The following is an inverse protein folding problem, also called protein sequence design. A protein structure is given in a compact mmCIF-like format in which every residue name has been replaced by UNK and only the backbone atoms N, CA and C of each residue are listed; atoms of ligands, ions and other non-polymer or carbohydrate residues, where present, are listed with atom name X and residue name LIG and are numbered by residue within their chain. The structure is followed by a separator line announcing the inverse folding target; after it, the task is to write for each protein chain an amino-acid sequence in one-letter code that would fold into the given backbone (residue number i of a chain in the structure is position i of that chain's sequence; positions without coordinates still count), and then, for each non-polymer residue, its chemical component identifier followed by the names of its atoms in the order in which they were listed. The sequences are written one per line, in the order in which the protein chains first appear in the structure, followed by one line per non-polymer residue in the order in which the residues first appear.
data_IF_349066539100
#
_entry.id   IF_349066539100
#
_cell.length_a   1.000
_cell.length_b   1.000
_cell.length_c   1.000
_cell.angle_alpha   90.00
_cell.angle_beta   90.00
_cell.angle_gamma   90.00
#
_symmetry.space_group_name_H-M   'P 1'
#
loop_
_entity.id
_entity.type
_entity.pdbx_description
1 polymer ?
#
# COMPACT_ATOMS: atom_id res chain seq x y z
N UNK A 1 -29.53 -6.43 -18.19
CA UNK A 1 -31.16 -5.85 -17.85
C UNK A 1 -31.95 -5.83 -19.26
N UNK A 2 -31.39 -4.80 -19.85
CA UNK A 2 -32.60 -4.85 -21.37
C UNK A 2 -32.45 -6.03 -21.96
N UNK A 3 -31.70 -6.32 -22.06
CA UNK A 3 -31.82 -7.80 -23.08
C UNK A 3 -33.02 -8.78 -22.25
N UNK A 4 -33.17 -9.17 -21.04
CA UNK A 4 -33.76 -9.71 -20.35
C UNK A 4 -35.44 -8.98 -20.61
N UNK A 5 -35.24 -8.01 -20.57
CA UNK A 5 -36.84 -7.25 -20.53
C UNK A 5 -37.30 -7.76 -22.04
N UNK A 6 -36.37 -7.29 -23.29
CA UNK A 6 -36.83 -7.63 -24.30
C UNK A 6 -37.44 -9.01 -24.57
N UNK A 7 -36.30 -10.05 -24.00
CA UNK A 7 -36.65 -11.36 -24.05
C UNK A 7 -37.89 -11.79 -23.90
N UNK A 8 -38.18 -11.36 -22.75
CA UNK A 8 -39.20 -11.80 -21.79
C UNK A 8 -40.78 -11.07 -22.03
N UNK A 9 -40.80 -9.97 -22.50
CA UNK A 9 -41.78 -9.42 -23.40
C UNK A 9 -41.95 -9.82 -24.87
N UNK A 10 -41.01 -10.36 -25.73
CA UNK A 10 -41.29 -11.32 -26.80
C UNK A 10 -41.44 -12.55 -26.51
N UNK A 11 -41.41 -12.94 -25.88
CA UNK A 11 -41.85 -14.54 -25.36
C UNK A 11 -43.34 -14.54 -24.79
N UNK A 12 -43.81 -13.29 -23.91
CA UNK A 12 -45.23 -13.26 -23.19
C UNK A 12 -46.07 -13.02 -24.19
N UNK A 13 -45.53 -12.66 -25.52
CA UNK A 13 -46.29 -12.11 -26.75
C UNK A 13 -46.56 -13.12 -27.45
N UNK A 14 -45.56 -14.45 -27.19
CA UNK A 14 -46.12 -15.41 -27.89
C UNK A 14 -45.20 -15.22 -30.12
N UNK A 15 -44.75 -14.09 -29.97
CA UNK A 15 -43.56 -13.47 -30.80
C UNK A 15 -43.21 -14.65 -32.04
N UNK A 16 -42.95 -15.07 -33.41
CA UNK A 16 -42.02 -15.70 -33.79
C UNK A 16 -40.62 -15.54 -33.94
N UNK A 17 -40.35 -17.34 -34.26
CA UNK A 17 -38.82 -16.97 -33.33
C UNK A 17 -37.89 -16.37 -34.62
N UNK A 18 -38.36 -16.61 -35.38
CA UNK A 18 -37.46 -15.19 -36.43
C UNK A 18 -37.75 -13.96 -36.03
N UNK A 19 -38.60 -13.47 -35.22
CA UNK A 19 -39.05 -11.66 -34.66
C UNK A 19 -38.13 -12.29 -33.10
N UNK A 20 -38.13 -13.22 -32.79
CA UNK A 20 -37.48 -13.08 -31.60
C UNK A 20 -35.84 -13.41 -31.91
N UNK A 21 -35.30 -13.89 -32.94
CA UNK A 21 -34.09 -13.80 -32.77
C UNK A 21 -33.08 -12.30 -33.70
N UNK A 22 -34.19 -11.55 -34.55
CA UNK A 22 -33.80 -10.78 -35.03
C UNK A 22 -33.31 -9.65 -33.98
N UNK A 23 -34.40 -9.44 -32.59
CA UNK A 23 -34.16 -8.59 -31.65
C UNK A 23 -33.05 -8.57 -30.71
N UNK A 24 -32.99 -10.17 -30.44
CA UNK A 24 -31.91 -10.55 -29.69
C UNK A 24 -30.69 -10.53 -29.98
N UNK A 25 -30.34 -11.73 -31.34
CA UNK A 25 -29.40 -11.44 -31.83
C UNK A 25 -28.25 -9.99 -31.71
N UNK A 26 -29.06 -9.42 -32.30
CA UNK A 26 -27.69 -7.63 -32.57
C UNK A 26 -27.29 -7.53 -30.94
N UNK A 27 -27.99 -7.68 -29.82
CA UNK A 27 -27.90 -6.89 -28.53
C UNK A 27 -26.67 -8.36 -28.10
N UNK A 28 -26.82 -9.36 -28.31
CA UNK A 28 -26.01 -10.68 -27.94
C UNK A 28 -24.80 -10.14 -28.72
N UNK A 29 -24.88 -9.53 -30.20
CA UNK A 29 -23.33 -9.72 -30.47
C UNK A 29 -22.85 -8.69 -30.38
N UNK A 30 -23.37 -7.45 -29.46
CA UNK A 30 -22.78 -6.24 -28.98
C UNK A 30 -22.57 -6.55 -28.00
N UNK A 31 -22.95 -7.21 -27.11
CA UNK A 31 -22.44 -7.85 -25.84
C UNK A 31 -20.85 -9.09 -25.71
N UNK A 32 -20.94 -9.52 -26.72
CA UNK A 32 -19.85 -10.54 -27.33
C UNK A 32 -18.68 -9.54 -27.61
N UNK A 33 -19.02 -8.22 -28.38
CA UNK A 33 -17.79 -7.47 -28.80
C UNK A 33 -17.31 -7.20 -27.67
N UNK A 34 -18.04 -6.11 -26.93
CA UNK A 34 -17.43 -5.90 -25.55
C UNK A 34 -16.94 -6.64 -24.62
N UNK A 35 -17.42 -7.63 -24.66
CA UNK A 35 -16.96 -8.97 -23.77
C UNK A 35 -15.24 -9.10 -24.28
N UNK A 36 -14.92 -9.44 -26.09
CA UNK A 36 -13.84 -9.57 -26.57
C UNK A 36 -12.99 -8.40 -26.14
N UNK A 37 -13.37 -6.65 -26.15
CA UNK A 37 -12.30 -6.23 -26.13
C UNK A 37 -12.05 -5.41 -24.90
N UNK A 38 -12.85 -6.09 -23.50
CA UNK A 38 -12.68 -6.01 -22.18
C UNK A 38 -11.80 -7.13 -22.04
N UNK A 39 -11.47 -8.10 -22.24
CA UNK A 39 -10.56 -9.23 -22.48
C UNK A 39 -9.43 -9.00 -22.79
N UNK A 40 -9.39 -8.33 -24.35
CA UNK A 40 -8.15 -7.39 -24.84
C UNK A 40 -7.59 -6.63 -23.71
N UNK A 41 -8.44 -5.94 -23.63
CA UNK A 41 -7.89 -4.60 -22.48
C UNK A 41 -7.26 -4.82 -21.12
N UNK A 42 -7.93 -5.70 -20.22
CA UNK A 42 -7.34 -6.32 -19.46
C UNK A 42 -5.95 -7.23 -18.88
N UNK A 43 -5.47 -7.51 -20.45
CA UNK A 43 -4.44 -8.05 -21.00
C UNK A 43 -3.33 -7.20 -21.21
N UNK A 44 -3.39 -6.06 -21.96
CA UNK A 44 -2.35 -4.68 -21.87
C UNK A 44 -2.99 -4.45 -20.34
N UNK A 45 -3.51 -4.64 -19.36
CA UNK A 45 -3.42 -3.40 -18.07
C UNK A 45 -2.53 -4.16 -17.58
N UNK A 46 -2.78 -5.81 -17.60
CA UNK A 46 -1.50 -6.43 -16.92
C UNK A 46 -0.17 -6.37 -17.67
N UNK A 47 0.10 -5.78 -18.60
CA UNK A 47 1.67 -5.96 -18.85
C UNK A 47 1.91 -4.76 -19.05
N UNK A 48 1.18 -3.67 -18.62
CA UNK A 48 1.48 -1.88 -18.43
C UNK A 48 1.83 -1.95 -16.89
N UNK A 49 1.31 -2.88 -15.86
CA UNK A 49 1.01 -3.13 -14.50
C UNK A 49 2.74 -3.49 -14.40
N UNK A 50 2.91 -5.01 -14.87
CA UNK A 50 4.10 -5.58 -14.62
C UNK A 50 5.65 -4.55 -15.19
N UNK A 51 5.57 -3.57 -16.01
CA UNK A 51 6.43 -2.62 -16.99
C UNK A 51 6.33 -1.56 -15.63
N UNK A 52 5.29 -0.90 -14.54
CA UNK A 52 5.30 -0.15 -13.80
C UNK A 52 6.03 -0.70 -12.60
N UNK A 53 5.40 -1.56 -12.21
CA UNK A 53 5.69 -2.39 -10.85
C UNK A 53 7.31 -2.27 -10.89
N UNK A 54 8.16 -2.70 -12.14
CA UNK A 54 9.46 -3.55 -12.09
C UNK A 54 10.35 -1.82 -12.35
N UNK A 55 9.62 -0.50 -13.11
CA UNK A 55 10.22 0.54 -12.97
C UNK A 55 9.99 1.04 -11.57
N UNK A 56 9.39 1.38 -10.85
CA UNK A 56 9.55 1.67 -9.55
C UNK A 56 10.29 0.96 -8.91
N UNK A 57 10.40 -0.84 -9.22
CA UNK A 57 11.56 -1.60 -8.29
C UNK A 57 12.84 -0.93 -8.38
N UNK A 58 13.05 -0.58 -9.80
CA UNK A 58 14.32 -0.14 -9.99
C UNK A 58 14.84 1.60 -9.25
N UNK A 59 14.20 2.28 -9.50
CA UNK A 59 13.66 3.46 -8.95
C UNK A 59 14.36 4.02 -7.27
N UNK A 60 13.88 2.58 -6.68
CA UNK A 60 13.84 1.92 -5.40
C UNK A 60 14.77 1.95 -4.84
N UNK A 61 15.75 1.23 -6.05
CA UNK A 61 17.16 0.56 -5.93
C UNK A 61 17.67 1.55 -6.36
N UNK A 62 17.81 2.16 -6.82
CA UNK A 62 18.44 3.96 -7.69
C UNK A 62 18.78 4.54 -6.51
N UNK A 63 17.64 4.81 -5.97
CA UNK A 63 17.85 5.71 -4.33
C UNK A 63 18.34 5.31 -3.57
N UNK A 64 18.07 3.91 -2.80
CA UNK A 64 18.87 3.08 -2.10
C UNK A 64 20.63 3.40 -2.30
N UNK A 65 20.48 3.09 -3.59
CA UNK A 65 22.10 3.44 -4.30
C UNK A 65 22.76 4.37 -4.46
N UNK A 66 22.10 5.59 -4.43
CA UNK A 66 22.50 7.01 -4.18
C UNK A 66 22.74 7.22 -3.12
N UNK A 67 21.47 7.40 -1.75
CA UNK A 67 20.95 8.24 -0.29
C UNK A 67 22.97 7.53 -0.04
N UNK A 68 22.70 9.09 0.95
CA UNK A 68 24.63 8.80 1.84
C UNK A 68 24.27 7.70 3.00
N UNK A 69 25.44 6.63 3.46
CA UNK A 69 25.48 6.34 3.68
C UNK A 69 25.36 6.32 5.82
N UNK A 70 25.33 7.55 5.70
CA UNK A 70 24.83 7.99 7.04
C UNK A 70 23.57 7.90 7.67
N UNK A 71 22.73 8.16 6.51
CA UNK A 71 21.33 8.05 6.70
C UNK A 71 20.68 6.31 5.89
N UNK A 72 21.44 5.92 5.53
CA UNK A 72 20.94 4.43 4.71
C UNK A 72 21.55 3.65 6.76
N UNK A 73 22.27 4.20 7.48
CA UNK A 73 23.15 3.30 8.63
C UNK A 73 21.87 4.36 9.72
N UNK A 74 20.76 5.20 9.76
CA UNK A 74 20.18 5.45 10.48
C UNK A 74 18.74 4.36 11.07
N UNK A 75 18.63 4.20 12.36
CA UNK A 75 16.93 3.46 12.36
C UNK A 75 16.03 3.57 11.65
N UNK A 76 16.12 5.35 11.41
CA UNK A 76 15.00 6.17 10.90
C UNK A 76 14.91 5.47 9.60
N UNK A 77 15.45 5.79 8.17
CA UNK A 77 15.54 5.35 7.44
C UNK A 77 14.95 3.84 6.71
N UNK A 78 16.01 3.24 8.21
CA UNK A 78 15.98 1.65 7.90
C UNK A 78 14.14 1.45 7.98
N UNK A 79 13.20 2.10 9.19
CA UNK A 79 12.46 1.99 9.51
C UNK A 79 10.91 2.68 7.90
N UNK A 80 11.54 3.60 7.45
CA UNK A 80 11.47 3.80 6.33
C UNK A 80 11.33 3.04 5.42
N UNK A 81 12.12 3.36 4.76
CA UNK A 81 12.51 1.72 3.87
C UNK A 81 12.14 0.56 4.25
N UNK A 82 12.00 -0.13 4.97
CA UNK A 82 11.00 -1.82 5.36
C UNK A 82 9.60 -1.29 4.96
N UNK A 83 8.59 0.01 5.82
CA UNK A 83 8.04 0.44 5.43
C UNK A 83 6.68 0.64 3.88
N UNK A 84 8.13 1.44 3.18
CA UNK A 84 7.98 1.55 1.92
C UNK A 84 8.17 0.08 1.25
N UNK A 85 9.10 -0.96 1.63
CA UNK A 85 9.23 -1.90 0.86
C UNK A 85 7.74 -2.95 1.03
N UNK A 86 6.94 -2.84 2.29
CA UNK A 86 5.62 -3.77 2.61
C UNK A 86 4.76 -3.24 1.81
N UNK A 87 4.85 -1.50 1.64
CA UNK A 87 3.03 -0.51 0.80
C UNK A 87 4.01 -1.16 -0.57
N UNK A 88 4.94 -1.73 -1.29
CA UNK A 88 5.21 -1.57 -2.35
C UNK A 88 4.80 -2.96 -2.68
N UNK A 89 5.19 -3.96 -1.86
CA UNK A 89 5.02 -5.51 -1.92
C UNK A 89 3.59 -5.64 -1.68
N UNK A 90 2.93 -4.77 -0.99
CA UNK A 90 1.14 -4.78 -1.22
C UNK A 90 0.61 -4.26 -2.77
N UNK A 91 1.45 -4.07 -3.32
CA UNK A 91 0.93 -3.03 -4.75
C UNK A 91 0.08 -1.61 -4.19
N UNK A 92 0.84 -1.30 -3.53
CA UNK A 92 -0.27 -0.31 -2.97
C UNK A 92 -0.05 1.14 -4.83
N UNK A 93 0.29 1.22 -5.16
CA UNK A 93 0.36 1.88 -6.01
C UNK A 93 -0.46 1.50 -7.26
N UNK A 94 -0.57 0.21 -7.86
CA UNK A 94 -1.72 -0.26 -8.33
C UNK A 94 -2.66 -0.57 -8.04
N UNK A 95 -2.82 -0.97 -6.61
CA UNK A 95 -4.00 -1.07 -6.08
C UNK A 95 -5.06 0.60 -6.48
N UNK A 96 -4.19 1.01 -5.78
CA UNK A 96 -4.67 3.25 -5.70
C UNK A 96 -4.97 3.35 -6.94
N UNK A 97 -4.71 3.38 -8.14
CA UNK A 97 -4.86 3.51 -9.34
C UNK A 97 -6.16 2.88 -9.62
N UNK A 98 -6.29 1.16 -9.43
CA UNK A 98 -7.54 0.17 -10.08
C UNK A 98 -8.48 1.01 -8.84
N UNK A 99 -8.52 1.74 -7.79
CA UNK A 99 -9.93 1.67 -7.03
C UNK A 99 -9.75 3.38 -7.53
N UNK A 100 -9.43 3.67 -7.83
CA UNK A 100 -9.76 5.23 -8.88
C UNK A 100 -10.71 4.74 -9.87
N UNK A 101 -10.13 3.75 -10.52
CA UNK A 101 -10.79 3.62 -11.38
C UNK A 101 -12.39 2.93 -11.38
N UNK A 102 -12.03 2.17 -10.49
CA UNK A 102 -13.21 1.20 -9.76
C UNK A 102 -14.49 2.11 -9.50
N UNK A 103 -13.99 3.38 -8.87
CA UNK A 103 -15.04 4.05 -7.81
C UNK A 103 -15.75 5.35 -9.39
N UNK A 104 -14.91 5.53 -10.17
CA UNK A 104 -15.10 6.19 -11.19
C UNK A 104 -16.68 5.43 -11.71
N UNK A 105 -16.18 4.28 -12.54
CA UNK A 105 -17.42 3.46 -12.74
C UNK A 105 -18.58 3.18 -12.04
N UNK A 106 -18.03 3.17 -10.96
CA UNK A 106 -19.20 2.96 -9.76
C UNK A 106 -20.00 4.32 -9.76
N UNK A 107 -19.63 5.19 -10.11
CA UNK A 107 -20.42 6.18 -10.08
C UNK A 107 -21.18 6.80 -11.32
N UNK A 108 -20.81 6.03 -12.40
CA UNK A 108 -21.17 6.30 -13.87
C UNK A 108 -22.11 5.00 -14.09
N UNK A 109 -22.29 4.31 -13.26
CA UNK A 109 -23.23 2.81 -13.72
C UNK A 109 -24.11 3.21 -12.58
N UNK A 110 -24.24 3.93 -11.63
CA UNK A 110 -25.09 4.66 -10.57
C UNK A 110 -26.17 5.15 -11.44
N UNK A 111 -25.16 6.48 -11.65
CA UNK A 111 -26.02 7.86 -12.25
C UNK A 111 -27.14 6.77 -13.16
N UNK A 112 -26.54 5.89 -14.38
CA UNK A 112 -27.32 5.14 -15.32
C UNK A 112 -28.37 4.30 -14.53
N UNK A 113 -28.01 3.57 -13.26
CA UNK A 113 -29.56 3.08 -12.67
C UNK A 113 -30.48 3.81 -12.44
N UNK A 114 -29.96 5.15 -11.31
CA UNK A 114 -31.21 6.07 -11.01
C UNK A 114 -31.72 6.39 -12.26
N UNK A 115 -31.62 6.65 -13.04
CA UNK A 115 -32.11 7.41 -13.98
C UNK A 115 -32.88 6.52 -14.77
N UNK A 116 -33.04 5.24 -14.81
CA UNK A 116 -34.12 3.90 -14.74
C UNK A 116 -34.73 3.72 -13.84
N UNK A 117 -34.48 3.53 -12.65
CA UNK A 117 -35.63 3.50 -11.27
C UNK A 117 -36.13 4.94 -11.26
N UNK A 118 -36.11 6.26 -11.68
CA UNK A 118 -36.75 7.57 -11.33
C UNK A 118 -38.00 7.61 -12.40
N UNK A 119 -37.96 6.89 -13.63
CA UNK A 119 -38.89 6.63 -14.58
C UNK A 119 -39.98 5.90 -14.39
N UNK A 120 -40.54 5.25 -12.91
CA UNK A 120 -41.13 4.79 -12.68
C UNK A 120 -42.16 4.83 -11.63
N UNK A 121 -41.31 6.16 -10.57
CA UNK A 121 -42.43 6.62 -9.43
C UNK A 121 -41.39 6.71 -8.06
N UNK A 122 -41.64 7.54 -7.44
CA UNK A 122 -40.91 7.83 -6.14
C UNK A 122 -41.31 6.55 -4.77
N UNK A 123 -42.06 5.73 -5.11
CA UNK A 123 -42.57 4.70 -3.94
C UNK A 123 -41.38 4.11 -3.47
N UNK A 124 -40.49 3.61 -4.80
CA UNK A 124 -39.31 2.67 -4.31
C UNK A 124 -37.93 3.30 -3.86
N UNK A 125 -37.73 4.48 -4.10
CA UNK A 125 -37.07 5.39 -3.62
C UNK A 125 -36.95 5.48 -2.24
N UNK A 126 -37.84 5.68 -1.43
CA UNK A 126 -37.71 5.97 0.16
C UNK A 126 -37.10 4.71 0.89
N UNK A 127 -37.11 3.29 0.63
CA UNK A 127 -36.76 2.11 0.93
C UNK A 127 -35.23 2.02 0.45
N UNK A 128 -35.00 2.29 -0.69
CA UNK A 128 -33.62 2.66 -1.36
C UNK A 128 -32.87 2.98 0.18
N UNK A 129 -33.28 4.71 0.05
CA UNK A 129 -32.53 5.48 0.83
C UNK A 129 -32.12 5.04 2.22
N UNK A 130 -33.53 4.16 2.89
CA UNK A 130 -32.99 3.35 4.23
C UNK A 130 -31.92 2.54 3.97
N UNK A 131 -32.01 1.63 2.84
CA UNK A 131 -30.89 0.65 3.02
C UNK A 131 -29.56 1.26 2.28
N UNK A 132 -29.41 2.39 2.14
CA UNK A 132 -27.92 3.05 1.64
C UNK A 132 -27.91 3.84 3.40
N UNK A 133 -28.50 4.12 4.05
CA UNK A 133 -28.49 4.70 5.44
C UNK A 133 -27.83 3.55 6.43
N UNK A 134 -28.75 2.79 6.83
CA UNK A 134 -28.11 1.09 7.15
C UNK A 134 -26.55 0.38 6.56
N UNK A 135 -26.64 0.86 5.20
CA UNK A 135 -24.86 1.01 4.71
C UNK A 135 -23.92 1.66 5.31
N UNK A 136 -24.20 2.96 5.33
CA UNK A 136 -23.37 3.92 6.01
C UNK A 136 -23.16 3.84 6.91
N UNK A 137 -24.42 3.09 8.29
CA UNK A 137 -23.93 3.07 9.06
C UNK A 137 -23.35 1.64 9.50
N UNK A 138 -23.46 0.34 8.96
CA UNK A 138 -22.79 -0.54 8.71
C UNK A 138 -21.22 -0.04 8.50
N UNK A 139 -20.64 0.80 7.45
CA UNK A 139 -19.47 1.13 6.70
C UNK A 139 -19.36 1.60 8.49
N UNK A 140 -19.41 2.25 8.67
CA UNK A 140 -18.44 2.96 10.34
C UNK A 140 -18.35 1.91 11.13
N UNK A 141 -18.74 1.10 11.58
CA UNK A 141 -18.71 -0.22 12.26
C UNK A 141 -17.67 -1.30 11.40
N UNK A 142 -17.48 -1.05 10.25
CA UNK A 142 -16.51 -1.88 9.69
C UNK A 142 -15.33 -1.00 9.78
N UNK A 143 -15.46 -0.04 9.33
CA UNK A 143 -14.23 0.97 9.85
C UNK A 143 -13.57 0.84 11.45
N UNK A 144 -14.64 0.94 11.79
CA UNK A 144 -14.04 0.55 13.45
C UNK A 144 -13.51 -1.01 13.64
N UNK A 145 -13.97 -1.91 13.31
CA UNK A 145 -13.09 -3.12 13.08
C UNK A 145 -11.91 -3.43 12.41
N UNK A 146 -12.07 -2.73 11.02
CA UNK A 146 -10.76 -2.09 10.45
C UNK A 146 -9.65 -1.60 11.39
N UNK A 147 -10.11 -0.67 11.99
CA UNK A 147 -8.89 0.42 12.94
C UNK A 147 -8.40 -0.73 13.57
N UNK A 148 -9.08 -1.84 14.75
CA UNK A 148 -8.77 -2.62 15.27
C UNK A 148 -7.45 -3.61 14.99
N UNK A 149 -7.84 -4.35 13.40
CA UNK A 149 -7.37 -5.14 12.68
C UNK A 149 -5.67 -4.56 12.45
N UNK A 150 -5.73 -3.07 12.15
CA UNK A 150 -4.72 -2.39 11.57
C UNK A 150 -3.73 -2.14 12.41
N UNK A 151 -4.20 -1.89 13.61
CA UNK A 151 -3.07 -0.84 14.82
C UNK A 151 -2.87 -2.51 15.37
N UNK A 152 -3.97 -2.76 16.10
CA UNK A 152 -3.47 -4.11 17.28
C UNK A 152 -3.06 -4.94 16.90
N UNK A 153 -3.15 -5.72 15.50
CA UNK A 153 -2.51 -6.41 15.22
C UNK A 153 -1.67 -6.74 14.61
N UNK A 154 -0.89 -5.07 14.20
CA UNK A 154 0.48 -4.39 13.56
C UNK A 154 1.33 -5.20 14.45
N UNK A 155 1.76 -4.84 15.42
CA UNK A 155 2.38 -5.06 16.56
C UNK A 155 2.75 -6.48 16.78
N UNK A 156 1.82 -6.79 16.99
CA UNK A 156 1.64 -8.70 17.25
C UNK A 156 2.06 -9.26 16.03
N UNK A 157 1.39 -9.43 14.87
CA UNK A 157 2.52 -9.76 13.38
C UNK A 157 3.54 -9.25 13.46
N UNK A 158 4.48 -7.90 13.56
CA UNK A 158 5.74 -7.92 13.94
C UNK A 158 6.62 -9.01 14.90
N UNK A 159 5.71 -9.17 15.87
CA UNK A 159 6.39 -10.10 16.79
C UNK A 159 6.60 -11.46 16.11
N UNK A 160 5.24 -12.26 15.52
CA UNK A 160 5.16 -13.37 15.03
C UNK A 160 5.85 -13.56 13.73
N UNK A 161 5.90 -12.46 13.01
CA UNK A 161 7.28 -12.26 11.76
C UNK A 161 8.28 -12.61 12.46
N UNK A 162 9.13 -11.48 13.09
CA UNK A 162 10.54 -12.06 13.83
C UNK A 162 10.74 -13.30 14.17
N UNK A 163 9.74 -14.08 15.15
CA UNK A 163 10.02 -15.36 15.42
C UNK A 163 9.65 -16.13 14.70
N UNK A 164 9.45 -16.46 13.42
CA UNK A 164 9.07 -17.33 12.41
C UNK A 164 10.44 -16.91 11.95
N UNK A 165 10.83 -15.45 11.72
CA UNK A 165 12.23 -15.83 10.40
C UNK A 165 13.51 -16.48 11.28
N UNK A 166 13.12 -15.87 12.69
CA UNK A 166 14.31 -16.37 13.56
C UNK A 166 14.38 -18.63 13.70
N UNK A 167 13.17 -18.76 13.99
CA UNK A 167 12.75 -20.16 14.14
C UNK A 167 13.04 -21.14 12.53
N UNK A 168 12.43 -20.56 11.27
CA UNK A 168 12.86 -20.85 10.04
C UNK A 168 14.48 -21.05 9.32
N UNK A 169 14.81 -19.81 9.83
CA UNK A 169 16.27 -19.94 9.34
C UNK A 169 16.76 -20.66 9.74
N UNK A 170 17.92 -20.75 8.40
CA UNK A 170 18.60 -22.06 8.89
C UNK A 170 20.14 -21.59 10.07
N UNK A 171 20.08 -20.34 9.59
CA UNK A 171 21.07 -19.60 10.39
C UNK A 171 21.61 -19.70 11.86
N UNK A 172 20.34 -19.55 12.85
CA UNK A 172 19.49 -19.71 14.12
C UNK A 172 19.73 -20.86 14.06
N UNK A 173 19.61 -21.83 13.49
CA UNK A 173 19.40 -23.60 14.40
C UNK A 173 20.23 -24.31 14.95
N UNK A 174 21.46 -23.73 14.68
CA UNK A 174 22.31 -23.98 15.46
C UNK A 174 22.31 -23.80 16.92
N UNK A 175 22.17 -22.39 16.87
CA UNK A 175 22.21 -21.70 18.34
C UNK A 175 20.97 -22.56 19.61
N UNK A 176 19.62 -22.54 18.30
CA UNK A 176 18.59 -23.11 18.97
C UNK A 176 18.69 -24.42 19.91
N UNK A 177 19.12 -24.75 18.70
CA UNK A 177 19.68 -26.77 19.36
C UNK A 177 20.59 -26.85 20.27
N UNK A 178 22.15 -25.95 20.37
CA UNK A 178 22.56 -26.16 21.50
C UNK A 178 22.32 -25.37 23.11
N UNK A 179 21.71 -24.79 22.65
CA UNK A 179 21.07 -23.93 24.02
C UNK A 179 19.89 -24.78 24.32
N UNK A 180 19.10 -25.61 23.73
CA UNK A 180 17.67 -26.11 23.69
C UNK A 180 16.22 -25.24 23.92
N UNK A 181 16.61 -24.18 22.91
CA UNK A 181 15.53 -23.68 23.48
C UNK A 181 14.17 -23.44 22.45
N UNK A 182 13.82 -25.08 21.96
CA UNK A 182 12.75 -25.09 21.17
C UNK A 182 11.16 -25.27 22.23
N UNK A 183 11.61 -25.34 23.23
CA UNK A 183 10.20 -25.17 24.25
C UNK A 183 10.12 -23.44 24.49
N UNK A 184 11.06 -23.16 24.39
CA UNK A 184 10.92 -21.68 24.98
C UNK A 184 10.05 -21.08 23.83
N UNK A 185 11.02 -21.13 22.56
CA UNK A 185 10.30 -20.90 21.40
C UNK A 185 8.79 -21.39 21.16
N UNK A 186 8.55 -22.46 21.49
CA UNK A 186 6.80 -22.79 21.11
C UNK A 186 5.97 -22.24 22.25
N UNK A 187 6.38 -21.87 23.40
CA UNK A 187 5.38 -21.38 23.99
C UNK A 187 5.44 -19.61 23.76
N UNK A 188 6.83 -18.90 23.32
CA UNK A 188 6.43 -17.45 23.04
C UNK A 188 5.48 -17.70 21.90
N UNK A 189 5.85 -18.78 20.49
CA UNK A 189 4.81 -18.50 19.37
C UNK A 189 3.61 -18.86 19.58
N UNK A 190 3.04 -19.45 20.66
CA UNK A 190 1.74 -20.07 21.46
C UNK A 190 1.08 -18.68 21.60
N UNK A 191 1.87 -17.61 23.01
CA UNK A 191 1.33 -16.54 23.39
C UNK A 191 1.34 -15.36 22.38
N UNK A 192 1.77 -15.90 20.70
CA UNK A 192 1.76 -14.40 20.13
C UNK A 192 0.50 -15.31 19.07
N UNK A 193 0.51 -16.22 18.95
CA UNK A 193 -0.61 -16.98 18.66
C UNK A 193 -2.32 -16.64 19.14
N UNK A 194 -1.86 -16.60 20.34
CA UNK A 194 -3.46 -16.73 21.28
C UNK A 194 -3.62 -14.84 21.34
N UNK A 195 -2.55 -14.55 21.25
CA UNK A 195 -3.14 -13.06 21.22
C UNK A 195 -3.58 -12.10 19.63
N UNK A 196 -3.36 -13.25 19.43
CA UNK A 196 -3.71 -12.74 17.50
C UNK A 196 -4.82 -13.39 17.40
N UNK A 197 -5.16 -14.39 17.97
CA UNK A 197 -6.89 -14.88 17.72
C UNK A 197 -7.22 -14.49 18.47
N UNK A 198 -6.99 -13.47 20.22
CA UNK A 198 -8.54 -12.50 20.93
C UNK A 198 -8.61 -11.55 19.95
N UNK A 199 -7.60 -11.14 19.39
CA UNK A 199 -7.73 -9.81 18.83
C UNK A 199 -8.88 -9.96 17.72
N UNK A 200 -8.05 -11.16 16.79
CA UNK A 200 -9.22 -11.44 15.97
C UNK A 200 -10.60 -11.84 16.22
N UNK A 201 -10.97 -12.13 16.96
CA UNK A 201 -12.11 -12.65 17.73
C UNK A 201 -13.33 -11.39 17.99
N UNK A 202 -12.39 -10.39 18.58
CA UNK A 202 -12.70 -8.94 18.78
C UNK A 202 -13.30 -8.44 16.99
N UNK A 203 -12.15 -8.67 16.38
CA UNK A 203 -12.27 -7.78 15.05
C UNK A 203 -13.50 -8.69 14.24
N UNK A 204 -13.74 -10.05 14.57
CA UNK A 204 -14.90 -10.71 13.83
C UNK A 204 -15.96 -10.67 14.20
N UNK A 205 -16.12 -10.33 15.71
CA UNK A 205 -17.19 -9.79 16.44
C UNK A 205 -18.31 -8.57 16.05
N UNK A 206 -17.21 -7.53 15.78
CA UNK A 206 -17.99 -6.15 15.20
C UNK A 206 -18.13 -6.07 13.78
N UNK A 207 -16.99 -7.13 13.00
CA UNK A 207 -17.44 -7.43 11.34
C UNK A 207 -19.03 -7.84 11.21
N UNK A 208 -19.16 -9.34 11.65
CA UNK A 208 -19.90 -9.90 11.56
C UNK A 208 -21.41 -9.00 12.25
N UNK A 209 -21.72 -8.42 13.20
CA UNK A 209 -22.79 -7.43 13.85
C UNK A 209 -23.13 -6.83 12.50
N UNK A 210 -22.44 -5.73 12.10
CA UNK A 210 -22.26 -4.79 11.13
C UNK A 210 -22.70 -5.14 9.51
N UNK A 211 -21.66 -6.73 9.47
CA UNK A 211 -22.49 -7.48 8.03
C UNK A 211 -23.44 -7.98 8.44
N UNK A 212 -24.33 -8.44 9.25
CA UNK A 212 -25.65 -9.55 9.63
C UNK A 212 -26.59 -7.88 9.65
N UNK A 213 -26.19 -7.02 9.73
CA UNK A 213 -27.51 -5.66 9.95
C UNK A 213 -27.89 -5.63 8.38
N UNK A 214 -26.52 -5.17 7.67
CA UNK A 214 -27.19 -4.71 6.53
C UNK A 214 -27.49 -5.97 5.41
N UNK A 215 -26.97 -7.42 5.80
CA UNK A 215 -27.40 -8.43 5.05
C UNK A 215 -28.99 -8.42 5.49
N UNK A 216 -29.52 -8.64 6.40
CA UNK A 216 -30.90 -8.39 6.74
C UNK A 216 -31.33 -7.28 6.41
N UNK A 217 -31.24 -6.11 6.10
CA UNK A 217 -31.87 -5.10 5.79
C UNK A 217 -31.75 -5.04 4.22
N UNK A 218 -30.72 -5.70 3.52
CA UNK A 218 -30.77 -5.80 2.12
C UNK A 218 -32.42 -6.99 1.37
N UNK A 219 -31.85 -7.76 2.24
CA UNK A 219 -33.06 -8.77 2.21
C UNK A 219 -34.39 -8.46 2.03
N UNK A 220 -34.38 -7.49 3.22
CA UNK A 220 -36.00 -7.31 3.44
C UNK A 220 -36.01 -5.84 2.65
N UNK A 221 -35.40 -5.26 1.86
CA UNK A 221 -35.86 -4.33 0.71
C UNK A 221 -36.20 -5.37 -0.14
N UNK A 222 -35.36 -6.16 -0.70
CA UNK A 222 -35.43 -7.12 -1.90
C UNK A 222 -37.02 -7.70 -1.61
N UNK A 223 -37.26 -7.96 -0.67
CA UNK A 223 -38.74 -8.61 -0.40
C UNK A 223 -40.06 -7.36 -0.68
N UNK A 224 -39.40 -6.20 -0.14
CA UNK A 224 -40.20 -4.80 -0.06
C UNK A 224 -40.26 -4.73 -1.83
N UNK A 225 -39.22 -4.64 -2.61
CA UNK A 225 -39.31 -4.12 -4.58
C UNK A 225 -40.03 -5.41 -5.00
N UNK A 226 -40.16 -6.53 -4.50
CA UNK A 226 -40.40 -8.02 -5.03
C UNK A 226 -42.35 -7.73 -4.83
N UNK A 227 -42.69 -7.62 -4.00
CA UNK A 227 -44.14 -7.03 -3.06
C UNK A 227 -44.73 -6.35 -3.36
N UNK A 228 -44.07 -5.13 -4.02
CA UNK A 228 -44.47 -3.44 -4.63
C UNK A 228 -44.42 -3.82 -6.15
N UNK A 229 -43.57 -4.34 -6.69
CA UNK A 229 -43.73 -4.75 -7.92
C UNK A 229 -44.80 -5.92 -8.42
N UNK A 230 -45.14 -6.55 -7.81
CA UNK A 230 -46.27 -7.74 -8.09
C UNK A 230 -47.77 -7.04 -7.66
N UNK A 231 -47.65 -6.06 -6.46
CA UNK A 231 -49.09 -5.38 -6.58
C UNK A 231 -49.80 -4.36 -7.44
N UNK A 232 -48.27 -3.56 -8.09
CA UNK A 232 -48.39 -2.87 -9.52
C UNK A 232 -48.46 -3.69 -10.58
N UNK A 233 -48.38 -5.05 -10.83
CA UNK A 233 -48.51 -5.57 -11.96
C UNK A 233 -50.52 -5.88 -11.95
N UNK A 234 -50.64 -6.51 -10.79
CA UNK A 234 -51.56 -7.43 -10.76
C UNK A 234 -53.12 -6.31 -10.42
N UNK A 235 -53.13 -5.29 -9.56
CA UNK A 235 -53.81 -4.62 -8.68
C UNK A 235 -53.90 -3.26 -9.64
N UNK A 236 -53.04 -2.95 -9.55
CA UNK A 236 -52.55 -1.83 -10.39
C UNK A 236 -52.93 -1.71 -11.95
N UNK A 237 -51.99 -2.89 -12.51
CA UNK A 237 -52.37 -3.27 -13.86
C UNK A 237 -51.55 -1.91 -14.66
N UNK A 238 -50.55 -0.90 -14.05
CA UNK A 238 -49.55 -0.35 -15.10
C UNK A 238 -48.22 -0.61 -15.17
N UNK A 239 -47.85 -2.12 -14.86
CA UNK A 239 -46.48 -2.30 -15.42
C UNK A 239 -46.54 -4.02 -16.52
N UNK A 240 -45.73 -4.04 -17.31
CA UNK A 240 -45.83 -5.49 -17.60
C UNK A 240 -45.22 -6.55 -16.69
N UNK A 241 -44.99 -7.50 -17.04
CA UNK A 241 -44.35 -8.42 -16.39
C UNK A 241 -42.75 -8.66 -16.97
N UNK A 242 -42.16 -8.41 -18.31
CA UNK A 242 -40.80 -7.57 -18.75
C UNK A 242 -40.71 -6.35 -17.87
N UNK A 243 -41.32 -5.26 -17.58
CA UNK A 243 -41.04 -4.42 -16.71
C UNK A 243 -40.18 -4.85 -15.05
N UNK A 244 -41.34 -5.98 -14.70
CA UNK A 244 -40.86 -6.41 -13.38
C UNK A 244 -39.39 -7.08 -13.35
N UNK A 245 -38.76 -8.19 -14.35
CA UNK A 245 -37.37 -8.66 -14.27
C UNK A 245 -36.65 -7.03 -14.80
N UNK A 246 -36.45 -5.99 -15.50
CA UNK A 246 -35.80 -5.60 -15.48
C UNK A 246 -35.71 -4.38 -14.08
N UNK A 247 -36.24 -4.31 -13.44
CA UNK A 247 -36.59 -2.95 -11.99
C UNK A 247 -36.37 -3.87 -11.55
N UNK A 248 -36.18 -5.40 -10.86
CA UNK A 248 -35.78 -6.28 -10.26
C UNK A 248 -34.52 -6.54 -9.82
N UNK A 249 -33.70 -6.60 -11.56
CA UNK A 249 -32.56 -6.76 -11.92
C UNK A 249 -31.97 -5.25 -11.73
N UNK A 250 -31.99 -4.23 -12.09
CA UNK A 250 -31.80 -3.01 -11.39
C UNK A 250 -31.40 -2.62 -10.14
N UNK A 251 -32.31 -3.17 -9.54
CA UNK A 251 -32.12 -2.93 -8.46
C UNK A 251 -31.08 -3.47 -7.40
N UNK A 252 -31.26 -4.99 -7.96
CA UNK A 252 -29.89 -5.64 -7.42
C UNK A 252 -28.81 -5.36 -7.89
N UNK A 253 -28.49 -4.65 -8.93
CA UNK A 253 -27.01 -4.43 -9.55
C UNK A 253 -27.34 -2.87 -9.02
N UNK A 254 -28.02 -2.02 -8.29
CA UNK A 254 -27.87 -1.25 -7.55
C UNK A 254 -27.62 -1.12 -6.62
N UNK A 255 -27.96 -2.14 -5.29
CA UNK A 255 -27.49 -2.52 -4.14
C UNK A 255 -26.07 -3.19 -4.33
N UNK A 256 -25.43 -3.81 -5.09
CA UNK A 256 -24.11 -4.58 -5.52
C UNK A 256 -23.52 -3.21 -5.28
N UNK A 257 -23.64 -2.37 -6.49
CA UNK A 257 -23.08 -1.38 -6.16
C UNK A 257 -22.58 -0.61 -5.61
N UNK A 258 -23.52 -0.01 -4.72
CA UNK A 258 -23.76 0.46 -3.31
C UNK A 258 -23.18 -0.11 -2.10
N UNK A 259 -23.00 -1.47 -2.35
CA UNK A 259 -21.86 -2.40 -1.47
C UNK A 259 -20.62 -2.36 -1.65
N UNK A 260 -20.15 -2.28 -3.24
CA UNK A 260 -18.84 -2.29 -4.23
C UNK A 260 -18.12 -0.50 -3.62
N UNK A 261 -18.82 0.40 -3.59
CA UNK A 261 -18.54 1.30 -3.52
C UNK A 261 -18.18 1.70 -1.74
N UNK A 262 -18.63 1.24 -0.97
CA UNK A 262 -18.17 0.81 0.81
C UNK A 262 -17.49 0.28 0.86
N UNK A 263 -16.75 -1.04 0.16
CA UNK A 263 -16.09 -1.84 0.65
C UNK A 263 -14.64 -1.44 -0.17
N UNK A 264 -14.67 -0.41 -1.69
CA UNK A 264 -14.00 0.47 -2.02
C UNK A 264 -13.44 1.74 -1.16
N UNK A 265 -14.20 1.86 -0.60
CA UNK A 265 -14.13 2.92 0.65
C UNK A 265 -13.16 2.92 1.58
N UNK A 266 -13.41 1.31 2.02
CA UNK A 266 -12.49 0.52 3.10
C UNK A 266 -11.02 0.72 2.04
N UNK A 267 -10.89 -0.27 1.33
CA UNK A 267 -10.00 -0.40 0.30
C UNK A 267 -9.04 0.99 0.40
N UNK A 268 -9.42 2.15 -0.01
CA UNK A 268 -9.05 3.70 -0.26
C UNK A 268 -8.05 4.18 1.13
N UNK A 269 -8.85 3.87 2.20
CA UNK A 269 -8.85 4.87 3.08
C UNK A 269 -7.44 3.69 3.62
N UNK A 270 -6.94 1.75 3.71
CA UNK A 270 -6.23 1.40 3.62
C UNK A 270 -5.21 1.77 2.49
N UNK A 271 -4.89 1.42 1.49
CA UNK A 271 -4.15 1.63 0.56
C UNK A 271 -3.23 2.82 0.45
N UNK A 272 -4.34 4.45 1.13
CA UNK A 272 -3.58 5.25 1.37
C UNK A 272 -2.61 5.60 2.62
N UNK A 273 -2.67 4.52 3.52
CA UNK A 273 -1.84 4.47 4.37
C UNK A 273 -0.34 4.17 4.05
N UNK A 274 -0.26 3.06 3.57
CA UNK A 274 0.58 2.36 2.34
C UNK A 274 1.01 3.47 1.68
N UNK A 275 0.37 3.98 0.64
CA UNK A 275 0.79 5.02 0.06
C UNK A 275 1.64 6.47 0.50
N UNK A 276 1.22 6.64 1.57
CA UNK A 276 1.69 7.91 2.31
C UNK A 276 3.23 7.56 2.82
N UNK A 277 2.90 6.17 3.80
CA UNK A 277 4.39 5.34 3.89
C UNK A 277 5.42 5.44 2.71
N UNK A 278 4.99 4.86 1.90
CA UNK A 278 5.71 5.00 0.60
C UNK A 278 6.25 6.25 0.04
N UNK A 279 5.44 7.45 -0.11
CA UNK A 279 5.55 8.30 -0.59
C UNK A 279 6.52 9.27 0.73
N UNK A 280 6.78 9.24 1.76
CA UNK A 280 6.97 9.86 2.94
C UNK A 280 9.08 8.90 2.69
N UNK A 281 8.95 7.71 2.27
CA UNK A 281 10.22 7.14 1.59
C UNK A 281 10.33 7.92 0.48
N UNK A 282 9.72 8.37 -0.48
CA UNK A 282 10.07 8.75 -2.02
C UNK A 282 10.61 10.02 -1.78
N UNK A 283 9.82 10.97 -0.62
CA UNK A 283 9.78 12.09 -0.15
C UNK A 283 11.27 12.64 0.27
N UNK A 284 11.54 11.75 1.22
CA UNK A 284 12.82 11.49 2.22
C UNK A 284 14.26 12.36 1.04
N UNK A 285 14.79 13.71 1.42
CA UNK A 285 15.77 14.17 1.38
C UNK A 285 16.90 13.41 1.93
N UNK A 286 18.13 13.42 1.26
CA UNK A 286 19.49 13.10 1.42
C UNK A 286 19.86 14.15 2.99
N UNK A 287 20.59 13.52 3.91
CA UNK A 287 21.24 14.83 4.72
C UNK A 287 22.89 15.65 4.40
N UNK A 288 23.12 14.90 2.96
CA UNK A 288 24.26 15.66 2.27
C UNK A 288 23.76 16.15 0.68
N UNK A 289 22.47 16.62 0.88
CA UNK A 289 21.54 17.26 -0.48
C UNK A 289 22.23 19.10 -0.10
N UNK A 290 23.24 19.08 -0.58
CA UNK A 290 23.88 20.18 -1.78
C UNK A 290 25.57 19.64 -2.37
N UNK A 291 25.15 19.48 -3.58
CA UNK A 291 25.70 19.22 -4.61
C UNK A 291 26.32 20.99 -4.61
N UNK A 292 26.63 21.55 -4.13
CA UNK A 292 27.12 23.08 -4.14
C UNK A 292 28.00 23.07 -5.48
N UNK A 293 27.68 23.97 -6.61
CA UNK A 293 28.30 24.08 -7.62
C UNK A 293 29.62 24.52 -7.40
N UNK A 294 30.03 24.97 -6.40
CA UNK A 294 31.78 25.23 -5.78
C UNK A 294 32.53 24.36 -5.42
N UNK A 295 32.32 23.36 -5.68
CA UNK A 295 32.92 21.92 -5.00
C UNK A 295 34.38 22.18 -6.23
N UNK A 296 35.97 21.74 -5.43
CA UNK A 296 37.13 21.88 -6.21
C UNK A 296 36.96 20.31 -7.03
N UNK A 297 37.23 20.90 -8.31
CA UNK A 297 37.30 20.08 -9.21
C UNK A 297 39.00 19.26 -9.61
N UNK A 298 38.69 18.15 -10.28
CA UNK A 298 40.22 17.19 -10.28
C UNK A 298 41.11 18.16 -10.98
N UNK A 299 41.01 18.93 -12.03
CA UNK A 299 41.75 19.70 -12.25
C UNK A 299 42.75 20.68 -11.79
N UNK A 300 42.77 20.77 -10.48
CA UNK A 300 43.07 21.46 -9.46
C UNK A 300 44.48 21.01 -8.65
N UNK A 301 44.03 19.68 -8.84
CA UNK A 301 44.52 18.68 -7.68
C UNK A 301 45.93 18.17 -7.74
N UNK A 302 46.96 18.87 -6.78
CA UNK A 302 48.29 17.69 -6.92
C UNK A 302 48.36 16.43 -5.81
N UNK A 303 48.17 15.78 -6.92
CA UNK A 303 48.85 14.71 -6.25
C UNK A 303 50.02 14.09 -5.49
N UNK A 304 50.96 14.98 -5.82
CA UNK A 304 52.13 14.46 -5.27
C UNK A 304 52.16 15.19 -3.82
N UNK A 305 51.23 16.28 -3.38
CA UNK A 305 51.65 16.52 -2.33
C UNK A 305 50.11 16.33 -1.53
N UNK A 306 49.44 15.45 -1.01
CA UNK A 306 48.69 15.21 0.27
C UNK A 306 48.26 15.14 1.69
N UNK A 307 48.38 16.13 2.59
CA UNK A 307 47.88 16.60 3.63
C UNK A 307 46.47 16.25 3.94
N UNK A 308 46.15 15.72 5.24
CA UNK A 308 44.94 14.89 5.16
C UNK A 308 44.96 15.42 6.97
N UNK A 309 44.08 16.45 7.64
CA UNK A 309 44.10 17.08 9.01
C UNK A 309 42.77 17.00 9.59
N UNK A 310 42.81 16.45 10.90
CA UNK A 310 41.86 16.02 11.82
C UNK A 310 42.00 17.24 12.95
N UNK A 311 41.45 18.26 12.84
CA UNK A 311 40.88 19.32 13.96
C UNK A 311 39.61 19.59 14.92
N UNK A 312 40.67 18.99 15.74
CA UNK A 312 38.92 19.23 17.17
C UNK A 312 38.19 17.95 16.98
N UNK A 313 38.05 17.41 16.13
CA UNK A 313 37.58 16.72 15.68
C UNK A 313 36.91 15.24 16.61
N UNK A 314 35.80 15.62 16.84
CA UNK A 314 34.82 14.58 17.50
C UNK A 314 33.80 13.90 17.31
N UNK A 315 33.17 12.62 17.06
CA UNK A 315 31.96 12.20 16.33
C UNK A 315 31.01 11.39 17.38
N UNK A 316 30.15 11.38 16.98
CA UNK A 316 28.77 9.98 18.01
C UNK A 316 27.95 9.60 16.91
N UNK A 317 27.72 8.01 16.66
CA UNK A 317 26.51 7.78 16.13
C UNK A 317 25.12 7.97 15.95
N UNK A 318 24.27 8.42 14.95
CA UNK A 318 23.14 8.39 15.14
C UNK A 318 22.61 7.80 16.53
N UNK A 319 21.45 8.37 17.18
CA UNK A 319 20.69 7.83 18.25
C UNK A 319 21.73 7.19 19.33
N UNK A 320 22.74 8.10 19.68
CA UNK A 320 23.88 7.46 21.04
C UNK A 320 24.64 8.59 21.60
N UNK A 321 24.31 9.12 22.29
CA UNK A 321 25.21 9.89 23.38
C UNK A 321 26.95 9.65 23.63
N UNK A 322 27.18 8.58 23.15
CA UNK A 322 28.61 8.56 23.54
C UNK A 322 29.42 8.96 22.40
N UNK A 323 30.12 9.49 22.33
CA UNK A 323 31.27 9.89 21.66
C UNK A 323 32.42 8.91 21.25
N UNK A 324 32.28 8.26 20.01
CA UNK A 324 33.09 7.15 19.47
C UNK A 324 34.47 7.52 19.27
N UNK A 325 34.33 8.73 18.83
CA UNK A 325 36.01 9.55 18.97
C UNK A 325 35.55 11.27 19.47
N UNK A 326 36.86 11.52 20.30
CA UNK A 326 36.60 13.29 20.59
C UNK A 326 38.03 13.54 20.92
N UNK A 327 37.88 14.82 20.50
CA UNK A 327 39.12 15.64 20.42
C UNK A 327 39.86 14.98 19.57
N UNK A 328 39.87 14.38 18.61
CA UNK A 328 40.99 13.67 17.90
C UNK A 328 41.78 15.16 16.57
N UNK A 329 42.93 15.19 16.76
CA UNK A 329 43.52 16.13 16.26
C UNK A 329 45.28 15.57 15.77
N UNK A 330 45.18 15.33 14.09
CA UNK A 330 46.23 14.49 13.60
C UNK A 330 46.67 14.81 12.20
N UNK A 331 47.80 14.80 11.46
CA UNK A 331 47.90 15.46 10.39
C UNK A 331 48.50 13.80 10.05
N UNK A 332 47.80 13.53 8.76
CA UNK A 332 48.29 12.33 7.96
C UNK A 332 49.12 13.29 6.53
N UNK A 333 50.35 12.42 6.34
CA UNK A 333 51.11 13.42 5.03
C UNK A 333 51.29 12.22 4.57
N UNK A 334 51.47 12.38 2.66
CA UNK A 334 51.75 11.71 1.62
C UNK A 334 53.05 10.82 1.84
N UNK A 335 53.03 9.84 1.55
CA UNK A 335 54.21 9.07 1.89
C UNK A 335 54.96 8.15 2.99
N UNK A 336 54.04 8.65 3.68
CA UNK A 336 53.59 7.98 5.69
C UNK A 336 52.81 6.84 5.43
N UNK A 337 53.47 6.02 6.47
CA UNK A 337 52.85 4.90 6.73
C UNK A 337 51.90 4.72 8.19
N UNK A 338 50.75 4.82 8.26
CA UNK A 338 50.03 5.04 9.65
C UNK A 338 49.62 3.88 10.57
N UNK A 339 50.32 2.90 11.53
CA UNK A 339 49.04 2.06 12.19
C UNK A 339 48.48 2.87 13.08
N UNK A 340 47.27 2.42 12.89
CA UNK A 340 46.32 2.57 14.09
C UNK A 340 45.85 1.76 14.73
N UNK A 341 45.89 1.77 16.28
CA UNK A 341 46.10 0.62 17.13
C UNK A 341 45.41 1.10 18.22
N UNK A 342 44.98 0.32 18.97
CA UNK A 342 44.14 0.57 20.26
C UNK A 342 43.24 -0.35 20.56
N UNK A 343 42.34 -0.62 22.27
CA UNK A 343 41.68 -1.97 22.25
C UNK A 343 40.37 -1.75 21.37
N UNK A 344 39.50 -2.51 21.21
CA UNK A 344 37.99 -3.19 20.56
C UNK A 344 37.13 -1.90 21.82
N UNK A 345 36.71 -0.67 20.18
CA UNK A 345 35.60 -0.31 20.64
C UNK A 345 36.77 0.99 21.22
N UNK A 346 37.81 1.62 20.78
CA UNK A 346 38.19 2.56 20.70
C UNK A 346 38.64 3.74 19.52
N UNK A 347 37.12 3.19 18.58
CA UNK A 347 37.23 4.24 17.66
C UNK A 347 37.92 3.89 16.37
N UNK A 348 38.81 2.82 16.02
CA UNK A 348 39.13 3.06 15.28
C UNK A 348 38.46 2.89 13.61
N UNK A 349 37.35 1.79 13.66
CA UNK A 349 36.77 1.64 12.05
C UNK A 349 36.15 3.43 12.50
N UNK A 350 35.70 3.76 13.34
CA UNK A 350 34.82 5.16 13.17
C UNK A 350 35.83 6.25 12.75
N UNK A 351 37.15 6.12 12.88
CA UNK A 351 38.04 6.81 12.44
C UNK A 351 38.03 7.13 10.92
N UNK A 352 38.19 5.99 10.55
CA UNK A 352 38.32 5.46 8.81
C UNK A 352 37.14 5.55 8.00
N UNK A 353 36.11 5.63 8.94
CA UNK A 353 35.04 5.84 8.18
C UNK A 353 34.52 7.43 7.57
N UNK A 354 34.92 8.53 8.91
CA UNK A 354 34.92 9.71 8.53
C UNK A 354 36.26 9.72 7.65
N UNK A 355 37.52 9.52 7.76
CA UNK A 355 38.48 9.53 6.61
C UNK A 355 38.33 8.99 5.19
N UNK A 356 36.84 8.01 4.74
CA UNK A 356 36.66 7.95 4.09
C UNK A 356 34.79 8.51 3.40
N UNK A 357 34.44 9.87 4.47
CA UNK A 357 33.47 10.84 4.53
C UNK A 357 32.46 10.15 4.13
N UNK A 358 32.18 8.81 5.40
CA UNK A 358 31.12 8.07 4.86
C UNK A 358 30.28 8.98 6.24
N UNK A 359 30.67 9.66 7.34
CA UNK A 359 30.09 10.31 8.61
C UNK A 359 30.59 12.00 8.58
N UNK A 360 29.92 12.54 8.84
CA UNK A 360 30.19 13.82 8.85
C UNK A 360 30.87 13.87 10.39
N UNK A 361 32.03 14.24 10.77
CA UNK A 361 32.29 14.54 12.70
C UNK A 361 30.99 15.40 13.09
N UNK A 362 30.58 15.65 14.08
CA UNK A 362 29.71 15.69 14.92
C UNK A 362 30.70 17.11 15.44
N UNK A 363 31.56 17.68 15.70
CA UNK A 363 32.41 18.94 16.10
C UNK A 363 33.66 18.58 15.44
N UNK A 364 34.33 20.28 14.74
CA UNK A 364 35.80 20.10 14.70
C UNK A 364 35.75 19.87 12.71
N UNK A 365 36.55 19.80 11.96
CA UNK A 365 36.94 19.51 10.75
C UNK A 365 37.85 18.91 10.15
N UNK A 366 37.77 18.53 9.08
CA UNK A 366 38.77 17.47 8.35
C UNK A 366 38.94 18.15 7.14
N UNK A 367 40.35 18.15 6.99
CA UNK A 367 40.98 19.49 5.67
C UNK A 367 41.60 18.45 5.03
N UNK A 368 41.28 18.43 3.54
CA UNK A 368 42.82 17.81 2.70
C UNK A 368 43.23 18.91 1.82
N UNK A 369 44.45 19.02 1.96
CA UNK A 369 45.50 20.23 1.52
C UNK A 369 44.99 21.32 2.17
N UNK A 370 44.16 21.62 3.06
CA UNK A 370 43.77 22.88 3.99
C UNK A 370 42.28 23.25 3.64
N UNK A 371 41.53 22.77 2.74
CA UNK A 371 40.74 22.31 2.71
C UNK A 371 39.55 21.45 3.15
N UNK A 372 38.51 21.80 3.36
CA UNK A 372 37.15 20.57 4.16
C UNK A 372 37.24 19.74 3.29
N UNK A 373 36.99 18.47 4.28
CA UNK A 373 36.99 17.19 2.88
C UNK A 373 35.61 17.50 2.22
N UNK A 374 34.25 17.96 2.69
CA UNK A 374 32.93 18.37 2.48
C UNK A 374 32.98 19.30 0.86
N UNK A 375 33.83 20.02 0.61
CA UNK A 375 34.18 21.05 -0.31
C UNK A 375 34.29 20.17 -1.63
N UNK A 376 34.83 19.10 -1.19
CA UNK A 376 35.24 17.99 -2.43
C UNK A 376 34.34 17.21 -3.05
N UNK A 377 34.23 17.12 -4.61
CA UNK A 377 33.63 16.25 -5.23
C UNK A 377 33.79 15.08 -4.31
N UNK A 378 32.84 13.70 -4.26
CA UNK A 378 32.99 12.47 -3.43
C UNK A 378 33.85 11.58 -4.69
N UNK A 379 33.59 11.86 -5.57
CA UNK A 379 34.75 11.01 -6.90
C UNK A 379 35.89 11.31 -7.21
N UNK A 380 36.38 12.74 -6.21
CA UNK A 380 37.64 13.08 -6.85
C UNK A 380 38.02 12.90 -5.24
N UNK A 381 37.33 12.77 -4.08
CA UNK A 381 37.98 12.64 -3.04
C UNK A 381 38.02 10.86 -2.58
N UNK A 382 37.48 9.87 -3.12
CA UNK A 382 37.95 9.08 -3.15
C UNK A 382 38.73 8.38 -3.95
#
# INVERSE_FOLDING_TARGET
MFLLKIAVALLTQQSTFANFVSNVLPILSSILLLEIVTAFLSKVRGWQKEKLDFKIKELMIEKNTTTDYYTLSTKEYFMLKTKALEAYNQGCVDKNISLLFSTLSNFALLFGIIITITSLGMAIILPIIITIIVRILSEYFDRKAYYIRSTELAEVNRKSNYLHQVCEHIRFAKEIRMFDLKNKFDQKLESVSDKKTKIWKKYMRIFRYSSATYDIADIGLQLFIYLVLVYRIIVLKTLEIADFVYIFAACQQMQNMVGNIALNSINVFMNSNYLFDFMNYWNHKDNFDSIDDNRVKIEEFDFNSITIEFKNVSFKYPNTEFLALKNVNITLKCDETYLVVGKNGAGKSTFVKLLCRLYKPTSGIITLNGVDIQNYDMALYL
#
